data_IF_622024397460
#
_entry.id   IF_622024397460
#
_cell.length_a   1.000
_cell.length_b   1.000
_cell.length_c   1.000
_cell.angle_alpha   90.00
_cell.angle_beta   90.00
_cell.angle_gamma   90.00
#
_symmetry.space_group_name_H-M   'P 1'
#
loop_
_entity.id
_entity.type
_entity.pdbx_description
1 polymer ?
#
# COMPACT_ATOMS: atom_id res chain seq x y z
N UNK A 1 6.71 -5.84 -12.99
CA UNK A 1 8.48 -5.70 -13.19
C UNK A 1 8.12 -4.60 -14.65
N UNK A 2 8.52 -3.47 -14.53
CA UNK A 2 8.14 -2.57 -15.79
C UNK A 2 9.65 -2.64 -16.69
N UNK A 3 10.53 -3.18 -16.28
CA UNK A 3 11.28 -3.42 -17.51
C UNK A 3 11.30 -4.92 -18.39
N UNK A 4 10.19 -5.74 -17.85
CA UNK A 4 9.64 -6.78 -18.88
C UNK A 4 7.74 -6.72 -18.86
N UNK A 5 7.68 -5.42 -19.08
CA UNK A 5 5.91 -5.16 -19.23
C UNK A 5 5.53 -6.19 -19.83
N UNK A 6 6.19 -7.33 -21.22
CA UNK A 6 4.97 -8.16 -21.87
C UNK A 6 4.72 -9.50 -20.66
N UNK A 7 5.97 -9.55 -20.02
CA UNK A 7 5.65 -11.07 -19.25
C UNK A 7 4.99 -10.49 -18.05
N UNK A 8 4.90 -9.51 -17.24
CA UNK A 8 4.18 -9.05 -16.38
C UNK A 8 2.55 -8.85 -16.30
N UNK A 9 2.58 -8.86 -17.61
CA UNK A 9 1.15 -8.74 -18.27
C UNK A 9 0.85 -10.12 -18.31
N UNK A 10 1.70 -10.99 -19.28
CA UNK A 10 1.05 -12.52 -18.98
C UNK A 10 1.23 -13.24 -17.69
N UNK A 11 2.02 -12.80 -16.70
CA UNK A 11 1.94 -12.80 -15.27
C UNK A 11 0.43 -12.46 -14.34
N UNK A 12 -0.03 -11.05 -15.13
CA UNK A 12 -1.43 -10.29 -14.65
C UNK A 12 -2.72 -11.06 -15.13
N UNK A 13 -2.51 -11.68 -16.32
CA UNK A 13 -3.70 -12.22 -17.05
C UNK A 13 -3.56 -13.37 -16.44
N UNK A 14 -2.47 -14.49 -16.30
CA UNK A 14 -2.81 -15.81 -15.50
C UNK A 14 -3.03 -15.96 -14.46
N UNK A 15 -2.91 -14.99 -13.58
CA UNK A 15 -2.76 -14.53 -12.17
C UNK A 15 -4.18 -14.27 -11.57
N UNK A 16 -4.38 -12.87 -11.67
CA UNK A 16 -5.70 -12.27 -11.18
C UNK A 16 -7.07 -12.82 -11.43
N UNK A 17 -7.05 -13.98 -12.21
CA UNK A 17 -8.76 -14.24 -12.21
C UNK A 17 -8.75 -15.28 -11.20
N UNK A 18 -7.31 -15.95 -10.87
CA UNK A 18 -7.45 -16.75 -9.73
C UNK A 18 -8.09 -16.11 -8.37
N UNK A 19 -9.13 -16.94 -7.52
CA UNK A 19 -9.67 -16.16 -6.34
C UNK A 19 -9.02 -15.84 -5.22
N UNK A 20 -7.52 -16.16 -5.07
CA UNK A 20 -6.91 -16.24 -4.13
C UNK A 20 -5.48 -14.66 -4.80
N UNK A 21 -5.96 -14.38 -5.72
CA UNK A 21 -5.33 -12.96 -5.93
C UNK A 21 -5.66 -12.10 -6.31
N UNK A 22 -5.73 -10.87 -5.90
CA UNK A 22 -6.70 -9.72 -5.54
C UNK A 22 -6.08 -8.58 -6.08
N UNK A 23 -4.29 -8.59 -6.50
CA UNK A 23 -4.00 -7.28 -6.49
C UNK A 23 -2.11 -7.71 -7.22
N UNK A 24 -1.34 -6.49 -7.44
CA UNK A 24 -0.04 -6.59 -7.69
C UNK A 24 0.45 -5.87 -6.88
N UNK A 25 2.28 -6.69 -6.28
CA UNK A 25 3.18 -5.78 -6.04
C UNK A 25 3.96 -5.01 -6.44
N UNK A 26 4.44 -4.05 -6.58
CA UNK A 26 5.68 -3.19 -7.07
C UNK A 26 6.52 -3.15 -6.14
N UNK A 27 7.93 -3.37 -6.86
CA UNK A 27 8.99 -2.92 -5.94
C UNK A 27 10.34 -2.07 -6.96
N UNK A 28 9.80 -0.79 -7.08
CA UNK A 28 11.20 0.62 -7.93
C UNK A 28 12.39 -0.04 -7.26
N UNK A 29 12.65 -0.17 -6.67
CA UNK A 29 14.54 -0.27 -5.85
C UNK A 29 15.28 -1.44 -6.66
N UNK A 30 13.94 -2.72 -6.52
CA UNK A 30 14.63 -3.96 -7.31
C UNK A 30 14.35 -3.41 -8.61
N UNK A 31 13.78 -3.56 -9.31
CA UNK A 31 13.46 -3.24 -10.72
C UNK A 31 14.69 -2.12 -11.26
N UNK A 32 14.86 -1.38 -10.37
CA UNK A 32 15.65 -0.02 -11.26
C UNK A 32 15.13 0.76 -11.59
N UNK A 33 13.59 0.83 -11.62
CA UNK A 33 13.00 1.48 -12.31
C UNK A 33 12.30 2.43 -11.46
N UNK A 34 12.21 4.07 -11.69
CA UNK A 34 11.52 5.07 -10.75
C UNK A 34 10.01 5.02 -10.81
N UNK A 35 9.94 5.34 -10.07
CA UNK A 35 8.08 5.53 -10.31
C UNK A 35 7.47 6.15 -10.96
N UNK A 36 8.63 7.40 -11.09
CA UNK A 36 8.16 8.32 -12.60
C UNK A 36 8.78 8.26 -13.95
N UNK A 37 9.66 6.78 -14.30
CA UNK A 37 9.72 6.47 -15.72
C UNK A 37 8.28 6.01 -16.37
N UNK A 38 8.58 6.42 -17.70
CA UNK A 38 7.84 6.19 -18.47
C UNK A 38 7.24 4.65 -18.46
N UNK A 39 7.81 3.83 -18.28
CA UNK A 39 7.89 2.15 -18.21
C UNK A 39 6.83 2.06 -17.31
N UNK A 40 7.41 2.50 -15.87
CA UNK A 40 6.43 2.44 -15.06
C UNK A 40 5.00 3.14 -15.29
N UNK A 41 4.82 4.07 -15.63
CA UNK A 41 3.44 4.26 -16.08
C UNK A 41 2.44 3.79 -17.40
N UNK A 42 3.04 2.50 -18.15
CA UNK A 42 2.79 2.16 -18.52
C UNK A 42 2.75 0.61 -18.10
N UNK A 43 3.49 -0.02 -17.22
CA UNK A 43 3.14 -0.55 -16.16
C UNK A 43 1.57 -0.54 -15.21
N UNK A 44 1.63 0.88 -14.86
CA UNK A 44 0.64 0.70 -13.53
C UNK A 44 -0.62 1.30 -14.48
N UNK A 45 -0.63 1.37 -16.03
CA UNK A 45 -1.89 1.51 -16.50
C UNK A 45 -2.62 -0.15 -16.98
N UNK A 46 -1.31 -1.14 -17.51
CA UNK A 46 -1.91 -2.52 -17.30
C UNK A 46 -2.45 -2.70 -16.39
N UNK A 47 -1.88 -2.72 -14.83
CA UNK A 47 -2.50 -3.24 -13.29
C UNK A 47 -3.67 -2.65 -12.97
N UNK A 48 -3.91 -1.02 -13.45
CA UNK A 48 -5.26 -0.29 -13.71
C UNK A 48 -6.68 -1.08 -14.57
N UNK A 49 -6.14 -1.76 -15.06
CA UNK A 49 -6.93 -2.16 -16.38
C UNK A 49 -7.48 -3.87 -16.04
N UNK A 50 -6.63 -4.63 -14.98
CA UNK A 50 -6.27 -5.81 -14.57
C UNK A 50 -6.72 -5.78 -13.18
N UNK A 51 -6.28 -5.21 -12.47
CA UNK A 51 -6.10 -5.56 -10.68
C UNK A 51 -7.15 -4.53 -10.08
N UNK A 52 -7.76 -5.00 -8.76
CA UNK A 52 -8.55 -4.00 -7.80
C UNK A 52 -7.68 -3.36 -6.95
N UNK A 53 -6.19 -3.32 -6.96
CA UNK A 53 -4.77 -2.84 -5.96
C UNK A 53 -4.06 -3.28 -6.48
N UNK A 54 -3.15 -2.37 -5.80
CA UNK A 54 -2.14 -2.64 -5.89
C UNK A 54 -1.08 -1.96 -4.84
N UNK A 55 0.25 -2.71 -4.42
CA UNK A 55 0.91 -2.59 -3.24
C UNK A 55 2.19 -1.80 -3.48
N UNK A 56 2.66 -1.06 -3.30
CA UNK A 56 3.28 -0.18 -3.92
C UNK A 56 4.81 0.10 -2.39
N UNK A 57 5.84 -0.56 -2.90
CA UNK A 57 7.16 -0.04 -2.05
C UNK A 57 7.83 1.02 -2.41
N UNK A 58 7.66 1.89 -0.80
CA UNK A 58 7.64 3.30 -0.75
C UNK A 58 9.21 3.48 -0.34
N UNK A 59 9.89 4.47 -0.67
CA UNK A 59 10.97 4.93 -0.64
C UNK A 59 11.55 5.51 -1.60
N UNK A 60 12.05 6.98 -1.22
CA UNK A 60 12.69 7.74 -1.93
C UNK A 60 11.78 9.33 -2.60
N UNK A 61 12.88 10.27 -2.70
CA UNK A 61 12.43 11.92 -3.00
C UNK A 61 10.79 11.71 -3.98
N UNK A 62 10.99 11.08 -4.99
CA UNK A 62 9.57 11.02 -5.79
C UNK A 62 8.49 10.77 -6.20
N UNK A 63 8.73 9.79 -4.82
CA UNK A 63 7.41 8.55 -4.68
C UNK A 63 6.13 9.25 -4.19
N UNK A 64 6.22 10.82 -3.37
CA UNK A 64 4.95 11.37 -2.97
C UNK A 64 3.81 11.81 -4.13
N UNK A 65 4.67 12.54 -4.64
CA UNK A 65 4.27 13.21 -6.22
C UNK A 65 4.01 11.97 -7.14
N UNK A 66 4.35 11.23 -7.46
CA UNK A 66 3.55 10.08 -8.22
C UNK A 66 2.61 9.29 -7.35
N UNK A 67 2.22 9.35 -6.38
CA UNK A 67 1.32 8.48 -5.46
C UNK A 67 0.39 9.52 -6.23
N UNK A 68 0.52 10.54 -5.62
CA UNK A 68 -0.85 11.40 -5.36
C UNK A 68 -1.25 11.59 -7.33
N UNK A 69 -0.26 11.20 -8.17
CA UNK A 69 -0.90 11.28 -9.46
C UNK A 69 -1.46 10.12 -10.11
N UNK A 70 -0.80 8.84 -9.37
CA UNK A 70 -1.42 7.66 -10.18
C UNK A 70 -2.98 7.50 -9.06
N UNK A 71 -3.06 8.31 -7.86
CA UNK A 71 -4.37 7.80 -7.25
C UNK A 71 -5.47 8.92 -7.79
N UNK A 72 -5.02 9.99 -8.71
CA UNK A 72 -6.23 10.55 -9.28
C UNK A 72 -6.58 10.07 -10.90
N UNK A 73 -5.60 9.34 -11.13
CA UNK A 73 -5.36 8.97 -12.57
C UNK A 73 -6.02 7.38 -12.54
N UNK A 74 -6.32 6.77 -11.45
CA UNK A 74 -6.85 5.27 -11.52
C UNK A 74 -7.38 5.58 -10.28
N UNK A 75 -8.39 6.38 -10.29
CA UNK A 75 -9.83 6.48 -8.59
C UNK A 75 -10.66 5.05 -8.31
N UNK A 76 -10.36 3.80 -9.07
CA UNK A 76 -11.06 2.76 -8.99
C UNK A 76 -10.00 1.89 -8.67
N UNK A 77 -8.20 2.23 -8.50
CA UNK A 77 -7.60 1.33 -8.30
C UNK A 77 -7.42 1.64 -6.58
N UNK A 78 -7.17 0.79 -5.87
CA UNK A 78 -6.82 0.87 -4.56
C UNK A 78 -5.17 0.80 -4.36
N UNK A 79 -4.54 1.77 -3.37
CA UNK A 79 -3.00 1.65 -3.48
C UNK A 79 -2.76 1.59 -1.95
N UNK A 80 -2.02 0.87 -2.10
CA UNK A 80 -1.29 0.40 -0.71
C UNK A 80 0.07 0.80 -0.53
N UNK A 81 0.33 2.10 0.17
CA UNK A 81 1.39 2.65 0.26
C UNK A 81 2.69 1.58 1.32
N UNK A 82 3.37 0.74 0.90
CA UNK A 82 4.29 -0.53 2.09
C UNK A 82 5.14 0.61 2.58
N UNK A 83 5.32 0.33 4.12
CA UNK A 83 6.14 1.31 5.16
C UNK A 83 5.44 2.61 5.38
N UNK A 84 4.34 3.28 4.74
CA UNK A 84 3.99 4.25 4.71
C UNK A 84 5.04 5.62 4.43
N UNK A 85 5.62 5.31 3.46
CA UNK A 85 7.05 6.43 3.10
C UNK A 85 8.30 6.57 4.15
N UNK A 86 8.76 5.54 4.95
CA UNK A 86 9.34 5.24 6.10
C UNK A 86 9.11 6.39 6.80
N UNK A 87 10.27 7.35 6.72
CA UNK A 87 10.47 8.58 7.42
C UNK A 87 9.34 9.83 6.92
N UNK A 88 9.02 9.94 5.87
CA UNK A 88 7.78 11.01 5.75
C UNK A 88 6.70 10.23 5.88
N UNK A 89 6.15 9.56 6.97
CA UNK A 89 4.99 9.22 7.46
C UNK A 89 3.67 10.48 7.09
N UNK A 90 4.15 11.81 7.60
CA UNK A 90 3.56 12.74 7.77
C UNK A 90 3.37 13.24 6.64
N UNK A 91 3.80 13.07 5.19
CA UNK A 91 3.51 12.96 3.81
C UNK A 91 2.65 12.31 3.03
N UNK A 92 3.04 10.59 3.67
CA UNK A 92 1.92 9.65 3.56
C UNK A 92 0.78 9.64 3.88
N UNK A 93 0.84 10.11 5.27
CA UNK A 93 -0.46 10.68 5.60
C UNK A 93 -1.89 11.51 5.63
N UNK A 94 -1.06 12.59 4.70
CA UNK A 94 -1.90 14.04 4.15
C UNK A 94 -2.46 13.85 2.71
N UNK A 95 -1.37 13.24 2.09
CA UNK A 95 -1.74 12.22 0.80
C UNK A 95 -2.90 11.39 0.80
N UNK A 96 -2.92 9.72 1.91
CA UNK A 96 -3.89 9.49 2.25
C UNK A 96 -5.28 10.04 2.83
N UNK A 97 -5.10 10.99 3.28
CA UNK A 97 -6.14 12.25 3.97
C UNK A 97 -6.80 12.77 2.45
N UNK A 98 -6.50 13.14 1.66
CA UNK A 98 -6.74 13.58 0.07
C UNK A 98 -7.31 12.71 -0.46
N UNK A 99 -6.67 11.27 -1.13
CA UNK A 99 -6.93 10.33 -2.11
C UNK A 99 -7.81 9.21 -0.95
N UNK A 100 -8.87 8.98 -1.61
CA UNK A 100 -9.57 7.45 -0.24
C UNK A 100 -9.04 6.76 -1.11
N UNK A 101 -8.91 6.04 -2.16
CA UNK A 101 -8.30 4.96 -2.74
C UNK A 101 -6.55 4.94 -2.22
N UNK A 102 -6.16 5.72 -1.12
CA UNK A 102 -4.58 5.76 -0.96
C UNK A 102 -5.05 5.02 0.97
N UNK A 103 -3.75 4.04 0.68
CA UNK A 103 -4.21 3.51 2.00
C UNK A 103 -2.61 3.03 2.77
N UNK A 104 -2.34 3.42 4.23
CA UNK A 104 -1.08 3.09 4.66
C UNK A 104 -0.74 2.03 5.38
N UNK A 105 0.27 1.24 4.88
CA UNK A 105 0.63 0.19 5.75
C UNK A 105 2.05 -0.17 6.49
N UNK A 106 2.29 0.37 7.59
CA UNK A 106 2.95 -0.14 8.99
C UNK A 106 4.11 -1.16 8.84
N UNK A 107 4.86 -1.56 8.00
CA UNK A 107 5.56 -2.73 7.97
C UNK A 107 6.88 -2.85 7.99
N UNK A 108 7.74 -3.22 8.44
CA UNK A 108 9.47 -3.85 8.32
C UNK A 108 10.05 -2.79 9.41
N UNK A 109 11.00 -2.81 9.68
CA UNK A 109 11.83 -2.08 10.85
C UNK A 109 11.56 -0.43 10.96
N UNK A 110 10.67 0.24 9.90
CA UNK A 110 10.22 1.31 9.82
C UNK A 110 9.07 1.95 10.70
N UNK A 111 8.45 0.32 11.20
CA UNK A 111 7.07 0.78 11.98
C UNK A 111 8.12 1.05 13.59
N UNK A 112 6.32 2.10 13.74
CA UNK A 112 7.19 2.97 15.26
C UNK A 112 5.45 3.54 15.33
N UNK A 113 5.29 2.93 16.98
CA UNK A 113 3.86 3.51 17.35
C UNK A 113 3.53 5.30 17.03
N UNK A 114 4.35 5.77 17.40
CA UNK A 114 4.43 7.36 17.36
C UNK A 114 3.96 7.69 15.73
N UNK A 115 3.97 7.27 14.65
CA UNK A 115 4.27 7.15 13.59
C UNK A 115 2.89 6.97 13.23
N UNK A 116 2.59 5.27 13.59
CA UNK A 116 0.92 5.01 13.48
C UNK A 116 0.03 5.64 13.72
N UNK A 117 0.48 6.68 15.41
CA UNK A 117 -0.69 7.49 15.93
C UNK A 117 -0.77 8.88 15.51
N UNK A 118 0.21 9.32 14.53
CA UNK A 118 0.59 10.57 13.90
C UNK A 118 -0.19 10.36 12.33
N UNK A 119 -0.07 9.20 12.20
CA UNK A 119 -0.99 9.27 10.44
C UNK A 119 -2.64 8.73 10.99
N UNK A 120 -2.80 8.41 12.10
CA UNK A 120 -4.15 8.17 12.26
C UNK A 120 -4.93 9.45 12.36
N UNK A 121 -3.83 10.55 13.47
CA UNK A 121 -4.76 11.87 13.78
C UNK A 121 -4.82 12.36 12.54
N UNK A 122 -4.06 12.18 11.15
CA UNK A 122 -3.89 12.87 9.88
C UNK A 122 -5.38 12.73 8.94
N UNK A 123 -5.20 10.80 9.08
CA UNK A 123 -5.59 10.49 7.63
C UNK A 123 -6.92 9.90 8.46
N UNK A 124 -7.35 9.12 9.92
CA UNK A 124 -8.46 8.52 10.08
C UNK A 124 -7.93 6.90 9.92
N UNK A 125 -8.33 6.33 10.23
CA UNK A 125 -8.60 5.08 10.78
C UNK A 125 -8.81 4.12 9.58
N UNK A 126 -9.52 4.46 8.50
CA UNK A 126 -10.16 3.97 7.48
C UNK A 126 -8.97 4.10 6.25
N UNK A 127 -7.73 4.57 6.47
CA UNK A 127 -7.05 4.83 5.51
C UNK A 127 -5.72 3.72 5.94
N UNK A 128 -5.43 3.30 6.99
CA UNK A 128 -4.72 2.57 7.74
C UNK A 128 -4.96 0.71 8.06
N UNK A 129 -3.89 0.21 7.64
CA UNK A 129 -3.93 -1.51 7.41
C UNK A 129 -2.90 -1.94 8.07
N UNK A 130 -2.92 -2.74 8.95
CA UNK A 130 -1.60 -4.04 8.94
C UNK A 130 -0.60 -4.76 7.87
N UNK A 131 0.51 -4.18 8.38
CA UNK A 131 1.30 -5.15 7.69
C UNK A 131 2.62 -5.69 8.40
N UNK A 132 3.19 -6.56 8.01
CA UNK A 132 4.29 -7.02 8.74
C UNK A 132 5.72 -6.97 8.32
N UNK A 133 5.59 -7.54 7.01
CA UNK A 133 6.74 -7.67 6.72
C UNK A 133 7.79 -8.81 6.20
N UNK A 134 6.78 -9.76 6.98
CA UNK A 134 7.25 -11.09 7.37
C UNK A 134 7.88 -11.65 5.99
N UNK A 135 8.89 -12.92 6.99
CA UNK A 135 9.45 -13.33 6.66
C UNK A 135 11.11 -12.39 6.56
N UNK A 136 11.14 -10.94 6.75
CA UNK A 136 12.15 -10.29 7.10
C UNK A 136 12.18 -9.89 8.56
N UNK A 137 11.10 -9.65 9.27
CA UNK A 137 10.82 -9.12 10.44
C UNK A 137 9.69 -9.64 11.40
N UNK A 138 10.17 -10.25 12.42
CA UNK A 138 9.19 -11.16 13.27
C UNK A 138 7.78 -10.21 13.44
N UNK A 139 6.74 -10.76 12.89
CA UNK A 139 5.82 -9.96 13.25
C UNK A 139 4.95 -9.42 14.26
N UNK A 140 5.86 -10.29 15.17
CA UNK A 140 5.15 -9.63 16.75
C UNK A 140 5.69 -7.67 17.15
N UNK A 141 7.29 -7.86 16.01
CA UNK A 141 7.88 -6.62 16.40
C UNK A 141 6.68 -5.60 16.19
N UNK A 142 6.10 -5.62 15.03
CA UNK A 142 5.61 -4.45 14.30
C UNK A 142 3.71 -4.44 14.84
N UNK A 143 3.16 -5.91 15.30
CA UNK A 143 2.30 -6.10 15.87
C UNK A 143 2.08 -5.34 16.71
N UNK A 144 2.99 -5.34 17.90
CA UNK A 144 2.90 -4.81 19.49
C UNK A 144 3.13 -3.30 18.78
N UNK A 145 3.94 -2.54 17.91
CA UNK A 145 4.18 -1.18 17.46
C UNK A 145 2.52 -0.62 17.06
N UNK A 146 1.57 -1.19 16.82
CA UNK A 146 -0.01 -0.69 16.68
C UNK A 146 -0.44 -1.16 17.95
N UNK A 147 -0.28 -1.98 18.92
CA UNK A 147 -0.87 -2.28 19.94
C UNK A 147 -0.26 -1.23 21.08
N UNK A 148 1.12 -0.73 21.12
CA UNK A 148 1.53 0.63 21.98
C UNK A 148 1.26 2.02 21.30
N UNK A 149 0.27 2.03 19.95
CA UNK A 149 0.16 3.60 19.82
C UNK A 149 -0.87 4.06 20.04
N UNK A 150 -1.43 3.57 21.49
CA UNK A 150 -2.64 4.02 22.07
C UNK A 150 -3.68 4.13 20.97
N UNK A 151 -4.03 3.39 19.82
CA UNK A 151 -5.82 2.68 19.98
C UNK A 151 -6.50 2.08 20.21
N UNK A 152 -7.65 2.70 20.41
CA UNK A 152 -8.76 1.56 20.83
C UNK A 152 -8.72 -0.09 20.11
N UNK A 153 -9.47 -0.29 21.05
CA UNK A 153 -9.77 -1.79 20.16
C UNK A 153 -10.88 -1.37 19.11
N UNK A 154 -11.58 -0.65 18.88
CA UNK A 154 -12.33 -0.82 17.55
C UNK A 154 -11.73 -0.49 16.78
N UNK A 155 -10.78 0.45 16.64
CA UNK A 155 -9.48 1.12 15.85
C UNK A 155 -8.45 -0.37 14.90
N UNK A 156 -8.00 -1.00 16.80
CA UNK A 156 -7.38 -1.83 15.82
C UNK A 156 -8.03 -3.25 15.45
N UNK A 157 -9.09 -2.99 15.31
CA UNK A 157 -10.57 -4.05 14.63
C UNK A 157 -10.11 -3.93 13.46
N UNK A 158 -10.80 -2.45 13.01
CA UNK A 158 -11.02 -1.76 12.14
C UNK A 158 -9.35 -2.03 11.21
N UNK A 159 -8.39 -1.80 11.75
CA UNK A 159 -6.80 -1.84 10.92
C UNK A 159 -6.55 -3.59 10.42
N UNK A 160 -6.59 -4.39 11.16
CA UNK A 160 -6.38 -5.67 11.70
C UNK A 160 -7.32 -6.44 10.77
N UNK A 161 -8.57 -6.18 10.25
CA UNK A 161 -9.56 -6.68 9.98
C UNK A 161 -10.71 -5.99 8.78
N UNK A 162 -11.57 -5.20 9.59
CA UNK A 162 -12.53 -4.28 8.53
C UNK A 162 -11.79 -3.64 7.23
N UNK A 163 -11.02 -2.87 7.18
CA UNK A 163 -10.23 -2.02 6.37
C UNK A 163 -9.87 -3.19 5.21
N UNK A 164 -8.83 -4.05 5.76
CA UNK A 164 -8.14 -5.22 4.72
C UNK A 164 -9.23 -6.07 4.20
N UNK A 165 -10.39 -5.79 4.21
CA UNK A 165 -11.53 -6.75 4.05
C UNK A 165 -12.25 -6.02 2.92
N UNK A 166 -12.34 -4.98 3.54
CA UNK A 166 -13.02 -3.68 2.03
C UNK A 166 -12.19 -3.67 1.48
N UNK A 167 -10.85 -3.49 1.42
CA UNK A 167 -9.75 -3.10 0.47
C UNK A 167 -9.13 -4.44 -0.94
N UNK A 168 -9.70 -5.70 -0.30
CA UNK A 168 -9.08 -6.57 -0.69
C UNK A 168 -10.66 -7.06 -1.41
N UNK A 169 -11.81 -6.44 -1.15
CA UNK A 169 -12.89 -6.82 -1.44
C UNK A 169 -13.53 -8.54 -1.04
N UNK A 170 -13.44 -8.73 0.23
CA UNK A 170 -13.61 -9.47 0.94
C UNK A 170 -14.77 -9.68 1.54
N UNK A 171 -16.01 -8.17 0.89
CA UNK A 171 -17.10 -7.82 2.03
C UNK A 171 -18.31 -8.58 1.09
N UNK A 172 -18.59 -9.68 1.26
CA UNK A 172 -19.58 -10.71 0.84
C UNK A 172 -19.09 -11.81 0.41
N UNK A 173 -18.06 -12.68 1.10
CA UNK A 173 -17.66 -13.67 0.90
C UNK A 173 -17.53 -14.18 2.10
#
# INVERSE_FOLDING_TARGET
NANFLPESIAEMERYLPLPNFVGVKIHSSYSGVSNADPKMQELMAAIAGRARLVKIHSGGPDVPGTLARFAEQYPHLNFIIAHALGSAVTEAARLAQRYPNLYLEFCSSWAGAGKIRAALDLCGVEQLLLGTDMDLIDPAFVIGQYENSGLSEAQLRAIYWDNPRRVLGLDGA
#
